data_IF_183322853811
#
_entry.id   IF_183322853811
#
_cell.length_a   1.000
_cell.length_b   1.000
_cell.length_c   1.000
_cell.angle_alpha   90.00
_cell.angle_beta   90.00
_cell.angle_gamma   90.00
#
_symmetry.space_group_name_H-M   'P 1'
#
loop_
_entity.id
_entity.type
_entity.pdbx_description
1 polymer ?
#
# COMPACT_ATOMS: atom_id res chain seq x y z
N UNK A 1 -17.62 17.18 -8.86
CA UNK A 1 -17.04 15.75 -9.64
C UNK A 1 -17.53 15.01 -8.53
N UNK A 2 -17.08 14.69 -7.09
CA UNK A 2 -17.92 13.91 -6.27
C UNK A 2 -19.14 13.61 -5.98
N UNK A 3 -20.35 14.40 -5.88
CA UNK A 3 -21.66 14.22 -6.51
C UNK A 3 -21.84 13.95 -7.99
N UNK A 4 -21.68 14.07 -9.08
CA UNK A 4 -21.73 13.51 -10.35
C UNK A 4 -21.36 12.36 -10.50
N UNK A 5 -20.01 11.85 -9.77
CA UNK A 5 -19.36 9.98 -9.73
C UNK A 5 -20.74 9.77 -8.81
N UNK A 6 -21.46 9.97 -7.64
CA UNK A 6 -22.31 9.34 -6.77
C UNK A 6 -23.49 9.41 -7.41
N UNK A 7 -24.34 10.58 -8.07
CA UNK A 7 -25.23 10.15 -9.19
C UNK A 7 -25.08 8.97 -10.18
N UNK A 8 -23.72 8.94 -10.48
CA UNK A 8 -23.52 8.12 -11.69
C UNK A 8 -23.94 6.91 -11.50
N UNK A 9 -23.41 6.44 -10.70
CA UNK A 9 -22.93 5.43 -9.76
C UNK A 9 -24.81 4.84 -9.53
N UNK A 10 -25.84 5.38 -9.64
CA UNK A 10 -26.91 4.83 -9.49
C UNK A 10 -27.63 4.57 -10.90
N UNK A 11 -27.18 5.26 -11.83
CA UNK A 11 -27.31 4.43 -13.38
C UNK A 11 -27.63 3.13 -13.78
N UNK A 12 -27.86 2.71 -14.60
CA UNK A 12 -28.13 1.30 -15.55
C UNK A 12 -26.41 1.02 -15.76
N UNK A 13 -25.94 0.03 -15.76
CA UNK A 13 -24.45 -0.13 -15.33
C UNK A 13 -24.36 0.26 -17.55
N UNK A 14 -25.06 -0.08 -18.10
CA UNK A 14 -24.54 0.90 -19.98
C UNK A 14 -24.15 1.90 -19.91
N UNK A 15 -25.03 2.74 -19.27
CA UNK A 15 -25.12 4.41 -19.10
C UNK A 15 -24.16 4.67 -18.09
N UNK A 16 -23.74 4.21 -17.31
CA UNK A 16 -22.60 4.03 -15.75
C UNK A 16 -21.33 4.41 -16.91
N UNK A 17 -21.03 3.11 -17.51
CA UNK A 17 -20.16 2.74 -18.57
C UNK A 17 -19.45 4.26 -19.85
N UNK A 18 -20.77 4.76 -20.73
CA UNK A 18 -20.79 5.79 -21.12
C UNK A 18 -20.63 7.15 -20.85
N UNK A 19 -21.10 7.50 -19.30
CA UNK A 19 -20.86 8.80 -19.18
C UNK A 19 -19.61 8.66 -18.36
N UNK A 20 -18.81 7.77 -17.83
CA UNK A 20 -17.95 7.79 -17.17
C UNK A 20 -16.36 7.71 -18.07
N UNK A 21 -16.91 7.06 -19.20
CA UNK A 21 -16.16 7.31 -20.26
C UNK A 21 -16.27 8.84 -20.98
N UNK A 22 -16.63 9.82 -20.95
CA UNK A 22 -17.02 11.09 -21.33
C UNK A 22 -16.17 11.73 -20.51
N UNK A 23 -16.52 11.61 -18.99
CA UNK A 23 -16.14 12.42 -17.51
C UNK A 23 -14.79 12.15 -17.57
N UNK A 24 -14.22 10.92 -17.78
CA UNK A 24 -12.27 10.59 -17.32
C UNK A 24 -12.02 10.91 -18.87
N UNK A 25 -12.44 11.07 -20.03
CA UNK A 25 -11.67 11.74 -21.20
C UNK A 25 -11.44 13.13 -21.14
N UNK A 26 -12.21 13.94 -20.65
CA UNK A 26 -11.97 15.62 -20.49
C UNK A 26 -10.56 15.49 -19.36
N UNK A 27 -10.27 14.55 -18.65
CA UNK A 27 -8.97 14.84 -17.91
C UNK A 27 -8.08 14.16 -17.95
N UNK A 28 -7.94 13.27 -19.48
CA UNK A 28 -7.27 11.97 -19.79
C UNK A 28 -6.96 13.35 -21.05
N UNK A 29 -7.18 14.06 -22.05
CA UNK A 29 -6.93 15.00 -23.09
C UNK A 29 -6.47 16.09 -21.90
N UNK A 30 -6.72 16.65 -20.34
CA UNK A 30 -5.68 17.59 -20.40
C UNK A 30 -4.49 17.02 -20.08
N UNK A 31 -4.35 15.81 -19.35
CA UNK A 31 -3.52 15.12 -18.81
C UNK A 31 -2.48 15.32 -20.68
N UNK A 32 -3.14 14.47 -21.66
CA UNK A 32 -1.85 14.37 -22.73
C UNK A 32 -1.23 15.84 -23.29
N UNK A 33 -2.41 16.56 -22.90
CA UNK A 33 -2.14 18.10 -23.56
C UNK A 33 -0.84 18.49 -22.75
N UNK A 34 -0.31 18.09 -21.19
CA UNK A 34 0.17 19.02 -20.00
C UNK A 34 1.45 18.29 -20.70
N UNK A 35 1.40 16.67 -20.99
CA UNK A 35 2.63 15.89 -21.24
C UNK A 35 3.30 15.93 -22.85
N UNK A 36 2.30 16.88 -23.50
CA UNK A 36 2.71 17.02 -24.86
C UNK A 36 3.64 18.37 -24.70
N UNK A 37 3.57 19.50 -23.80
CA UNK A 37 4.20 20.74 -23.68
C UNK A 37 5.86 20.73 -23.04
N UNK A 38 6.62 20.89 -24.26
CA UNK A 38 7.68 21.52 -23.45
C UNK A 38 7.97 22.30 -22.13
N UNK A 39 8.43 21.86 -21.65
CA UNK A 39 8.98 22.98 -20.41
C UNK A 39 9.21 24.15 -20.57
N UNK A 40 8.13 25.08 -21.31
CA UNK A 40 8.67 26.58 -21.21
C UNK A 40 8.08 27.77 -20.28
N UNK A 41 9.45 27.86 -19.96
CA UNK A 41 9.16 29.29 -19.07
C UNK A 41 8.10 28.74 -17.72
N UNK A 42 8.50 28.79 -16.84
CA UNK A 42 8.25 29.33 -15.45
C UNK A 42 7.13 28.58 -14.89
N UNK A 43 6.10 28.54 -15.77
CA UNK A 43 4.77 27.52 -15.24
C UNK A 43 5.08 26.28 -14.87
N UNK A 44 4.51 25.78 -13.87
CA UNK A 44 4.39 24.02 -13.46
C UNK A 44 3.15 23.68 -14.42
N UNK A 45 4.05 23.25 -15.10
CA UNK A 45 2.82 22.21 -15.93
C UNK A 45 2.16 20.72 -14.90
N UNK A 46 1.30 21.52 -13.94
CA UNK A 46 1.27 20.55 -12.93
C UNK A 46 0.22 19.53 -13.28
N UNK A 47 0.03 18.15 -12.98
CA UNK A 47 -1.02 17.14 -13.52
C UNK A 47 -1.39 16.70 -12.34
N UNK A 48 -1.11 17.22 -10.90
CA UNK A 48 -2.09 17.24 -9.79
C UNK A 48 -3.56 17.35 -10.30
N UNK A 49 -3.80 18.08 -10.80
CA UNK A 49 -5.47 18.72 -10.50
C UNK A 49 -6.53 17.47 -11.47
N UNK A 50 -5.61 17.44 -12.60
CA UNK A 50 -6.91 16.60 -13.62
C UNK A 50 -6.49 15.35 -12.78
N UNK A 51 -5.54 14.53 -11.81
CA UNK A 51 -4.97 13.60 -10.98
C UNK A 51 -6.30 13.16 -10.22
N UNK A 52 -6.40 14.54 -9.50
CA UNK A 52 -7.31 14.23 -8.33
C UNK A 52 -8.44 14.31 -8.85
N UNK A 53 -8.70 15.12 -9.84
CA UNK A 53 -10.41 14.95 -10.33
C UNK A 53 -10.66 13.43 -10.76
N UNK A 54 -9.58 13.12 -11.32
CA UNK A 54 -9.80 10.99 -12.30
C UNK A 54 -10.17 10.11 -10.87
N UNK A 55 -8.95 10.61 -9.43
CA UNK A 55 -9.13 10.21 -8.16
C UNK A 55 -10.43 10.03 -7.79
N UNK A 56 -10.84 11.39 -7.64
CA UNK A 56 -12.36 11.55 -6.88
C UNK A 56 -13.24 10.88 -8.03
N UNK A 57 -14.04 10.53 -8.94
CA UNK A 57 -14.38 9.90 -10.14
C UNK A 57 -14.70 8.51 -9.34
N UNK A 58 -13.55 8.50 -9.77
CA UNK A 58 -12.78 6.57 -9.28
C UNK A 58 -13.30 6.15 -7.92
N UNK A 59 -13.30 7.22 -7.13
CA UNK A 59 -13.50 6.93 -5.57
C UNK A 59 -14.79 6.95 -4.91
N UNK A 60 -16.03 7.79 -5.77
CA UNK A 60 -17.01 7.49 -5.76
C UNK A 60 -18.30 6.90 -6.58
N UNK A 61 -17.63 5.72 -7.78
CA UNK A 61 -18.49 5.81 -9.02
C UNK A 61 -18.27 3.89 -8.44
N UNK A 62 -19.05 4.03 -7.47
CA UNK A 62 -19.17 2.27 -7.01
C UNK A 62 -20.51 1.77 -7.22
N UNK A 63 -21.10 1.34 -8.84
CA UNK A 63 -22.04 0.19 -8.97
C UNK A 63 -22.29 -0.52 -8.23
N UNK A 64 -23.40 -1.04 -8.10
CA UNK A 64 -24.00 -2.60 -7.84
C UNK A 64 -23.64 -2.93 -8.65
N UNK A 65 -22.82 -4.29 -8.86
CA UNK A 65 -22.77 -4.81 -10.34
C UNK A 65 -22.81 -6.35 -9.67
N UNK A 66 -23.65 -7.61 -10.63
CA UNK A 66 -24.40 -8.56 -10.28
C UNK A 66 -23.21 -9.28 -10.93
N UNK A 67 -22.77 -10.69 -10.34
CA UNK A 67 -22.12 -11.89 -10.18
C UNK A 67 -22.10 -12.07 -11.78
N UNK A 68 -20.74 -12.18 -12.16
CA UNK A 68 -20.95 -12.44 -14.26
C UNK A 68 -20.90 -11.07 -15.11
N UNK A 69 -21.55 -9.72 -14.12
CA UNK A 69 -21.35 -8.75 -15.59
C UNK A 69 -19.89 -8.23 -15.43
N UNK A 70 -20.02 -7.15 -16.65
CA UNK A 70 -18.35 -6.23 -16.82
C UNK A 70 -18.62 -5.23 -16.07
N UNK A 71 -17.63 -4.90 -15.16
CA UNK A 71 -17.23 -3.88 -14.42
C UNK A 71 -17.40 -2.58 -15.35
N UNK A 72 -18.37 -1.42 -14.98
CA UNK A 72 -18.44 -0.48 -15.90
C UNK A 72 -16.99 0.59 -15.51
N UNK A 73 -16.41 0.65 -14.94
CA UNK A 73 -15.23 1.15 -15.35
C UNK A 73 -14.12 0.39 -15.91
N UNK A 74 -13.86 -0.97 -16.05
CA UNK A 74 -13.20 -1.19 -16.74
C UNK A 74 -12.85 -1.11 -17.82
N UNK A 75 -13.33 -0.66 -18.34
CA UNK A 75 -13.18 0.03 -20.21
C UNK A 75 -12.25 1.17 -19.76
N UNK A 76 -12.83 2.08 -19.61
CA UNK A 76 -12.44 3.43 -19.31
C UNK A 76 -11.14 3.42 -18.57
N UNK A 77 -10.88 2.86 -17.58
CA UNK A 77 -9.62 2.23 -16.93
C UNK A 77 -8.39 1.52 -17.93
N UNK A 78 -9.05 1.00 -19.14
CA UNK A 78 -7.99 0.34 -19.87
C UNK A 78 -7.54 1.50 -21.36
N UNK A 79 -8.72 2.13 -21.23
CA UNK A 79 -7.93 3.65 -22.29
C UNK A 79 -7.34 4.57 -21.42
N UNK A 80 -8.02 4.99 -20.05
CA UNK A 80 -7.07 5.67 -19.02
C UNK A 80 -5.60 5.46 -18.72
N UNK A 81 -5.34 4.35 -18.83
CA UNK A 81 -4.17 3.77 -18.70
C UNK A 81 -2.94 3.32 -19.91
N UNK A 82 -3.67 3.11 -20.54
CA UNK A 82 -2.80 3.09 -22.22
C UNK A 82 -2.20 4.61 -22.17
N UNK A 83 -2.80 5.78 -22.11
CA UNK A 83 -2.73 7.25 -22.22
C UNK A 83 -1.27 7.77 -21.03
N UNK A 84 -1.67 6.58 -19.49
CA UNK A 84 -0.83 7.00 -18.50
C UNK A 84 0.68 6.48 -18.87
N UNK A 85 1.00 5.88 -19.46
CA UNK A 85 1.97 4.47 -19.86
C UNK A 85 3.06 5.32 -20.52
N UNK A 86 1.95 5.74 -22.01
CA UNK A 86 3.28 6.35 -22.86
C UNK A 86 3.42 7.89 -22.36
N UNK A 87 3.00 8.72 -21.55
CA UNK A 87 3.26 9.99 -21.32
C UNK A 87 4.19 10.42 -19.82
N UNK A 88 3.62 9.75 -18.46
CA UNK A 88 4.40 9.81 -17.36
C UNK A 88 5.42 9.45 -17.13
N UNK A 89 5.37 8.04 -17.85
CA UNK A 89 6.92 7.38 -17.30
C UNK A 89 8.34 7.88 -18.28
N UNK A 90 8.03 8.93 -19.43
CA UNK A 90 8.89 9.54 -20.26
C UNK A 90 9.23 11.04 -19.40
N UNK A 91 8.99 11.85 -18.46
CA UNK A 91 8.91 12.67 -18.13
C UNK A 91 9.50 12.67 -16.41
N UNK A 92 10.66 12.41 -16.01
CA UNK A 92 11.13 12.40 -14.74
C UNK A 92 10.66 13.43 -13.61
N UNK A 93 10.11 14.10 -13.67
CA UNK A 93 9.40 15.17 -12.59
C UNK A 93 8.14 15.49 -12.24
N UNK A 94 7.46 14.45 -11.73
CA UNK A 94 6.49 15.27 -10.32
C UNK A 94 6.24 13.82 -9.84
N UNK A 95 7.09 14.36 -8.11
CA UNK A 95 6.50 13.73 -6.77
C UNK A 95 5.32 13.68 -6.45
N UNK A 96 4.54 14.69 -7.15
CA UNK A 96 3.16 14.86 -6.34
C UNK A 96 2.10 14.17 -7.41
N UNK A 97 2.42 13.98 -8.42
CA UNK A 97 1.05 13.67 -9.63
C UNK A 97 1.06 11.80 -9.36
N UNK A 98 2.02 10.85 -8.59
CA UNK A 98 2.40 9.84 -8.84
C UNK A 98 0.86 9.48 -7.51
N UNK A 99 1.33 10.20 -6.56
CA UNK A 99 0.00 9.54 -5.22
C UNK A 99 -1.16 9.60 -6.16
N UNK A 100 -1.44 10.45 -6.93
CA UNK A 100 -3.08 10.61 -7.49
C UNK A 100 -2.98 9.49 -8.56
N UNK A 101 -2.06 9.08 -8.90
CA UNK A 101 -1.79 8.09 -10.11
C UNK A 101 -1.83 6.85 -9.51
N UNK A 102 -1.79 6.41 -8.66
CA UNK A 102 -1.61 5.35 -7.37
C UNK A 102 -3.15 5.63 -6.70
N UNK A 103 -3.71 6.72 -6.31
CA UNK A 103 -5.15 6.60 -6.04
C UNK A 103 -6.27 6.12 -7.22
N UNK A 104 -5.65 6.76 -8.30
CA UNK A 104 -6.63 6.34 -9.45
C UNK A 104 -6.45 4.49 -9.70
N UNK A 105 -5.30 4.07 -9.70
CA UNK A 105 -5.41 2.79 -10.01
C UNK A 105 -6.02 2.16 -8.52
N UNK A 106 -5.58 2.70 -7.58
CA UNK A 106 -6.70 2.12 -6.18
C UNK A 106 -7.62 1.86 -6.15
N UNK A 107 -8.26 2.46 -7.18
CA UNK A 107 -9.82 2.63 -7.15
C UNK A 107 -10.14 2.28 -8.42
N UNK A 108 -9.52 1.92 -9.45
CA UNK A 108 -9.41 1.10 -10.30
C UNK A 108 -9.43 -0.72 -10.05
N UNK A 109 -8.44 -0.76 -8.42
CA UNK A 109 -8.46 -2.15 -8.43
C UNK A 109 -9.68 -2.79 -7.05
N UNK A 110 -10.39 -2.45 -7.04
CA UNK A 110 -11.07 -2.74 -6.23
C UNK A 110 -12.34 -3.22 -6.78
N UNK A 111 -12.39 -3.87 -7.92
CA UNK A 111 -13.49 -4.39 -8.53
C UNK A 111 -13.04 -6.37 -8.75
N UNK A 112 -13.93 -7.14 -8.26
CA UNK A 112 -13.45 -8.72 -8.13
C UNK A 112 -12.95 -8.83 -9.76
N UNK A 113 -12.75 -8.65 -10.42
CA UNK A 113 -12.29 -9.28 -11.74
C UNK A 113 -10.82 -9.10 -12.54
N UNK A 114 -10.05 -8.11 -11.58
CA UNK A 114 -8.68 -8.17 -12.16
C UNK A 114 -7.38 -8.90 -12.05
N UNK A 115 -8.05 -10.68 -11.96
CA UNK A 115 -6.97 -11.14 -11.96
C UNK A 115 -5.59 -11.57 -12.84
N UNK A 116 -6.06 -10.66 -14.32
CA UNK A 116 -5.20 -10.71 -14.92
C UNK A 116 -4.03 -9.94 -15.58
N UNK A 117 -4.73 -8.63 -14.54
CA UNK A 117 -3.95 -7.08 -14.92
C UNK A 117 -2.92 -6.80 -13.89
N UNK A 118 -3.11 -6.54 -12.70
CA UNK A 118 -2.68 -6.50 -11.28
C UNK A 118 -1.08 -7.03 -11.39
N UNK A 119 -0.59 -8.24 -12.10
CA UNK A 119 0.73 -8.58 -12.48
C UNK A 119 1.45 -7.76 -13.12
N UNK A 120 1.44 -7.13 -14.60
CA UNK A 120 2.16 -6.54 -15.28
C UNK A 120 2.28 -4.74 -14.53
N UNK A 121 1.40 -4.69 -13.43
CA UNK A 121 2.22 -2.69 -13.18
C UNK A 121 3.15 -3.18 -11.81
N UNK A 122 3.25 -4.27 -11.45
CA UNK A 122 4.02 -4.54 -10.23
C UNK A 122 5.67 -4.38 -10.89
N UNK A 123 6.16 -4.72 -12.29
CA UNK A 123 7.46 -4.43 -12.49
C UNK A 123 7.43 -2.86 -12.86
N UNK A 124 6.59 -2.10 -13.35
CA UNK A 124 6.89 -0.72 -13.90
C UNK A 124 7.01 0.20 -12.86
N UNK A 125 6.31 -0.40 -11.67
CA UNK A 125 6.41 0.51 -9.86
C UNK A 125 7.54 0.18 -9.28
N UNK A 126 7.98 -1.36 -9.30
CA UNK A 126 9.52 -1.43 -8.81
C UNK A 126 10.71 -0.69 -10.03
N UNK A 127 11.11 -0.68 -11.10
CA UNK A 127 11.84 0.15 -11.72
C UNK A 127 11.84 1.96 -11.65
N UNK A 128 10.14 2.20 -11.36
CA UNK A 128 10.64 3.69 -11.10
C UNK A 128 11.28 3.88 -9.75
N UNK A 129 10.76 3.10 -8.69
CA UNK A 129 11.04 3.03 -7.47
C UNK A 129 12.47 2.94 -6.73
N UNK A 130 13.18 1.86 -7.50
CA UNK A 130 14.73 1.94 -7.87
C UNK A 130 14.86 3.55 -8.36
N UNK A 131 15.00 4.12 -8.91
CA UNK A 131 15.78 5.28 -9.32
C UNK A 131 15.08 6.56 -8.68
N UNK A 132 13.58 6.90 -7.92
CA UNK A 132 13.05 7.78 -7.18
C UNK A 132 12.29 7.10 -6.03
N UNK A 133 13.08 6.93 -5.21
CA UNK A 133 11.75 6.36 -3.40
C UNK A 133 11.00 6.79 -3.52
N UNK A 134 9.64 7.43 -4.08
CA UNK A 134 8.67 7.64 -3.03
C UNK A 134 7.58 6.72 -3.02
N UNK A 135 7.87 7.09 -1.30
CA UNK A 135 7.13 6.14 -0.43
C UNK A 135 5.44 5.68 -0.71
N UNK A 136 5.09 6.85 -1.48
CA UNK A 136 3.10 6.38 -1.84
C UNK A 136 3.52 4.85 -3.20
N UNK A 137 4.74 4.34 -3.34
CA UNK A 137 4.45 3.45 -4.22
C UNK A 137 4.23 2.34 -3.34
N UNK A 138 4.90 2.09 -2.08
CA UNK A 138 4.78 1.68 -0.82
C UNK A 138 3.29 1.41 -0.29
N UNK A 139 2.79 2.01 -0.13
CA UNK A 139 1.42 2.62 -0.24
C UNK A 139 0.55 1.90 -1.04
N UNK A 140 0.81 2.31 -2.38
CA UNK A 140 0.08 1.64 -3.52
C UNK A 140 0.27 0.23 -3.45
N UNK A 141 1.47 -0.40 -3.09
CA UNK A 141 1.79 -2.14 -3.27
C UNK A 141 0.94 -2.44 -1.91
N UNK A 142 0.51 -1.63 -0.76
CA UNK A 142 -0.15 -1.85 0.34
C UNK A 142 -1.76 -2.21 -0.06
N UNK A 143 -2.26 -1.48 -0.91
CA UNK A 143 -3.50 -2.10 -1.30
C UNK A 143 -4.06 -2.83 -1.93
N UNK A 144 -2.61 -2.67 -3.21
CA UNK A 144 -3.04 -3.98 -4.01
C UNK A 144 -2.82 -5.72 -3.51
N UNK A 145 -1.80 -5.52 -2.53
CA UNK A 145 -1.84 -6.57 -1.46
C UNK A 145 -3.54 -6.47 -0.37
N UNK A 146 -4.08 -5.68 0.16
CA UNK A 146 -5.45 -5.49 0.64
C UNK A 146 -6.59 -6.17 -0.26
N UNK A 147 -6.42 -5.87 -1.42
CA UNK A 147 -7.30 -6.47 -2.76
C UNK A 147 -6.77 -7.82 -3.32
N UNK A 148 -5.73 -8.16 -3.41
CA UNK A 148 -5.14 -9.78 -3.95
C UNK A 148 -4.37 -10.46 -3.91
N UNK A 149 -4.34 -9.99 -1.83
CA UNK A 149 -3.62 -10.99 -1.56
C UNK A 149 -4.14 -12.05 -0.85
N UNK A 150 -4.97 -12.16 -0.43
CA UNK A 150 -6.00 -13.65 -0.63
C UNK A 150 -5.95 -14.80 -1.39
N UNK A 151 -6.08 -14.03 -3.01
CA UNK A 151 -5.86 -15.03 -4.17
C UNK A 151 -4.34 -15.67 -4.27
N UNK A 152 -4.67 -16.83 -4.60
CA UNK A 152 -3.33 -17.89 -4.25
C UNK A 152 -2.54 -17.91 -5.64
N UNK A 153 -3.13 -17.32 -6.74
CA UNK A 153 -2.65 -16.70 -7.79
C UNK A 153 -1.52 -15.79 -7.82
N UNK A 154 -1.96 -14.95 -7.08
CA UNK A 154 -1.43 -13.11 -7.23
C UNK A 154 -0.35 -13.01 -5.51
N UNK A 155 -0.22 -14.22 -5.16
CA UNK A 155 0.62 -14.37 -3.63
C UNK A 155 2.05 -13.92 -4.24
N UNK A 156 2.47 -14.70 -4.97
CA UNK A 156 4.06 -14.99 -5.04
C UNK A 156 4.25 -13.88 -5.93
N UNK A 157 3.28 -13.28 -6.96
CA UNK A 157 4.03 -11.68 -7.78
C UNK A 157 3.63 -10.80 -6.69
N UNK A 158 2.88 -10.71 -5.77
CA UNK A 158 3.00 -9.74 -4.60
C UNK A 158 4.23 -9.87 -3.90
N UNK A 159 4.65 -10.99 -3.19
CA UNK A 159 5.64 -11.37 -2.42
C UNK A 159 6.85 -10.59 -3.26
N UNK A 160 6.80 -10.51 -4.56
CA UNK A 160 8.60 -10.25 -5.22
C UNK A 160 8.43 -9.09 -5.59
N UNK A 161 7.14 -8.34 -5.34
CA UNK A 161 7.17 -6.75 -5.78
C UNK A 161 7.49 -6.40 -3.94
N UNK A 162 6.52 -6.83 -3.19
CA UNK A 162 7.51 -6.47 -1.78
C UNK A 162 8.69 -6.66 -1.43
N UNK A 163 9.72 -7.67 -1.92
CA UNK A 163 11.01 -7.69 -2.18
C UNK A 163 11.85 -7.11 -2.94
N UNK A 164 11.31 -6.52 -4.05
CA UNK A 164 12.21 -6.13 -4.69
C UNK A 164 12.05 -4.16 -4.38
N UNK A 165 10.64 -3.85 -3.27
CA UNK A 165 10.51 -2.48 -3.19
C UNK A 165 11.37 -2.69 -1.96
N UNK A 166 11.67 -3.65 -1.16
CA UNK A 166 12.38 -3.58 0.16
C UNK A 166 14.17 -2.78 0.03
N UNK A 167 13.98 -3.56 -1.16
CA UNK A 167 16.04 -3.28 -1.51
C UNK A 167 15.94 -2.18 -1.56
N UNK A 168 16.04 -0.91 -2.51
CA UNK A 168 16.19 0.48 -1.98
C UNK A 168 15.46 1.39 -1.03
N UNK A 169 14.31 0.54 -0.24
CA UNK A 169 14.05 1.13 0.63
C UNK A 169 14.83 0.92 2.16
N UNK A 170 15.49 -0.14 2.19
CA UNK A 170 16.63 -0.81 3.46
C UNK A 170 17.91 0.37 2.95
N UNK A 171 18.03 0.64 1.85
CA UNK A 171 19.01 1.26 1.36
C UNK A 171 18.97 3.07 1.94
N UNK A 172 17.84 3.48 1.85
CA UNK A 172 17.36 4.42 2.15
C UNK A 172 17.49 5.18 3.75
N UNK A 173 17.15 3.79 4.37
CA UNK A 173 16.84 3.55 5.84
C UNK A 173 18.50 3.35 6.41
N UNK A 174 18.73 2.80 5.88
CA UNK A 174 20.23 2.46 6.16
C UNK A 174 21.59 4.21 6.64
N UNK A 175 21.09 4.94 5.37
CA UNK A 175 21.54 6.36 5.80
C UNK A 175 21.69 7.10 7.05
N UNK A 176 22.68 7.01 7.39
CA UNK A 176 22.59 8.10 8.79
C UNK A 176 21.55 8.90 8.81
N UNK A 177 20.79 8.83 9.86
CA UNK A 177 19.34 9.13 10.34
C UNK A 177 18.20 9.19 9.28
N UNK A 178 18.55 7.75 8.56
CA UNK A 178 17.77 7.37 7.74
C UNK A 178 16.00 7.36 8.24
N UNK A 179 15.72 6.94 9.20
CA UNK A 179 14.61 6.92 10.19
C UNK A 179 13.81 8.72 10.05
N UNK A 180 14.43 9.30 10.66
CA UNK A 180 14.55 10.34 11.14
C UNK A 180 14.11 11.18 9.98
N UNK A 181 14.70 11.03 8.65
CA UNK A 181 14.77 11.91 7.76
C UNK A 181 13.73 11.43 6.50
N UNK A 182 13.24 10.00 7.25
CA UNK A 182 12.06 9.31 6.06
C UNK A 182 11.01 8.94 6.17
N UNK A 183 10.36 9.49 7.32
CA UNK A 183 9.23 9.16 8.50
C UNK A 183 8.18 8.04 7.48
N UNK A 184 8.03 9.01 6.27
CA UNK A 184 6.50 8.54 5.00
C UNK A 184 7.31 7.32 4.55
N UNK A 185 8.44 7.01 4.39
CA UNK A 185 9.23 5.62 3.68
C UNK A 185 8.65 4.24 4.74
N UNK A 186 9.15 4.85 5.72
CA UNK A 186 8.61 4.05 7.45
C UNK A 186 7.06 3.93 7.47
N UNK A 187 6.19 4.70 7.31
CA UNK A 187 4.82 4.64 7.73
C UNK A 187 4.44 3.86 6.07
N UNK A 188 4.46 3.91 5.01
CA UNK A 188 4.17 3.14 4.12
C UNK A 188 4.54 1.98 3.84
N UNK A 189 5.99 1.72 4.34
CA UNK A 189 6.44 -0.24 4.31
C UNK A 189 5.88 -0.50 5.28
N UNK A 190 5.36 0.18 6.36
CA UNK A 190 5.13 -0.99 7.83
C UNK A 190 3.41 -1.30 7.22
N UNK A 191 2.32 0.28 6.59
CA UNK A 191 1.30 -0.31 5.94
C UNK A 191 1.10 -1.68 5.07
N UNK A 192 2.40 -1.72 3.81
CA UNK A 192 2.10 -2.61 3.00
C UNK A 192 2.59 -3.92 3.97
N UNK A 193 3.88 -3.83 4.69
CA UNK A 193 3.90 -4.89 5.77
C UNK A 193 2.63 -5.34 6.35
N UNK A 194 1.76 -4.85 6.69
CA UNK A 194 0.66 -4.93 8.00
C UNK A 194 -0.45 -5.28 6.73
N UNK A 195 -0.86 -5.11 5.62
CA UNK A 195 -1.18 -5.42 4.51
C UNK A 195 -1.22 -7.20 4.14
N UNK A 196 -0.04 -7.33 4.03
CA UNK A 196 0.52 -8.42 3.55
C UNK A 196 0.31 -9.50 4.97
N UNK A 197 0.84 -9.11 6.13
CA UNK A 197 0.29 -9.94 7.37
C UNK A 197 -1.38 -10.26 7.47
N UNK A 198 -2.04 -9.82 7.66
CA UNK A 198 -3.37 -9.56 7.44
C UNK A 198 -3.96 -10.74 6.51
N UNK A 199 -2.67 -10.47 5.10
CA UNK A 199 -4.26 -10.79 3.74
C UNK A 199 -3.33 -12.31 3.09
N UNK A 200 -1.75 -12.60 3.88
CA UNK A 200 -0.93 -13.95 3.20
C UNK A 200 -0.46 -14.28 4.45
N UNK A 201 -0.79 -14.43 5.49
CA UNK A 201 0.75 -14.39 6.44
C UNK A 201 1.52 -15.59 6.68
N UNK A 202 0.81 -16.66 6.56
CA UNK A 202 2.33 -18.26 5.76
C UNK A 202 3.10 -17.23 5.20
N UNK A 203 2.76 -17.03 3.51
CA UNK A 203 3.24 -16.05 2.78
C UNK A 203 4.25 -15.30 2.90
N UNK A 204 4.05 -14.33 3.53
CA UNK A 204 5.04 -13.43 4.32
C UNK A 204 6.34 -13.89 5.57
N UNK A 205 5.57 -14.83 6.39
CA UNK A 205 6.54 -15.23 7.34
C UNK A 205 7.66 -16.66 7.06
N UNK A 206 7.11 -17.05 5.63
CA UNK A 206 8.16 -18.12 5.47
C UNK A 206 9.19 -17.49 4.58
N UNK A 207 8.86 -16.22 4.38
CA UNK A 207 10.27 -15.44 2.99
C UNK A 207 11.03 -14.92 3.84
N UNK A 208 11.64 -14.76 2.94
CA UNK A 208 13.55 -14.42 3.61
C UNK A 208 13.75 -13.08 4.09
N UNK A 209 12.51 -12.13 3.55
CA UNK A 209 11.96 -10.57 3.78
C UNK A 209 11.80 -10.54 4.87
N UNK A 210 10.94 -11.41 5.55
CA UNK A 210 10.50 -11.01 6.80
C UNK A 210 11.38 -10.58 7.69
N UNK A 211 12.99 -11.50 7.94
CA UNK A 211 13.77 -11.01 9.11
C UNK A 211 14.11 -9.39 8.96
N UNK A 212 14.68 -9.30 7.92
CA UNK A 212 14.98 -7.82 7.68
C UNK A 212 13.98 -6.42 7.93
N UNK A 213 12.54 -6.60 8.03
CA UNK A 213 11.75 -6.15 7.89
C UNK A 213 11.05 -5.90 9.50
N UNK A 214 11.29 -7.37 9.97
CA UNK A 214 11.52 -7.37 12.03
C UNK A 214 12.76 -6.50 12.19
N UNK A 215 13.47 -6.65 11.85
CA UNK A 215 14.74 -5.84 12.41
C UNK A 215 14.45 -4.20 12.02
N UNK A 216 13.90 -4.01 11.00
CA UNK A 216 13.31 -2.51 11.00
C UNK A 216 12.31 -2.29 11.86
N UNK A 217 11.04 -2.58 12.11
CA UNK A 217 10.37 -2.73 13.12
C UNK A 217 11.12 -2.26 14.44
N UNK A 218 11.26 -3.28 14.79
CA UNK A 218 11.85 -2.98 16.20
C UNK A 218 12.88 -1.64 16.10
N UNK A 219 13.79 -1.02 15.21
CA UNK A 219 14.63 -0.32 15.10
C UNK A 219 13.55 0.82 14.73
N UNK A 220 12.54 0.81 14.36
CA UNK A 220 11.42 1.94 13.82
C UNK A 220 11.08 2.58 15.10
N UNK A 221 10.62 1.81 16.08
CA UNK A 221 9.71 2.10 17.45
C UNK A 221 10.43 3.18 18.26
N UNK A 222 11.65 3.65 18.14
CA UNK A 222 11.73 5.10 18.83
C UNK A 222 11.90 5.88 17.58
N UNK A 223 11.68 6.15 16.75
CA UNK A 223 10.95 7.01 16.00
C UNK A 223 10.15 7.89 16.61
N UNK A 224 10.36 9.07 16.97
CA UNK A 224 9.12 10.05 17.20
C UNK A 224 8.57 10.71 16.03
N UNK A 225 7.48 10.07 15.48
CA UNK A 225 6.86 10.51 14.34
C UNK A 225 5.42 9.79 14.50
N UNK A 226 4.34 10.78 14.62
CA UNK A 226 2.97 10.15 14.43
C UNK A 226 2.59 8.86 13.73
N UNK A 227 2.86 9.21 12.33
CA UNK A 227 1.49 8.31 11.32
C UNK A 227 2.92 7.07 11.35
N UNK A 228 4.15 7.22 10.91
CA UNK A 228 4.97 6.15 11.14
C UNK A 228 5.24 5.30 12.18
N UNK A 229 4.94 5.63 13.41
CA UNK A 229 5.32 5.12 15.23
C UNK A 229 3.63 4.35 15.01
N UNK A 230 2.27 4.75 14.76
CA UNK A 230 1.43 3.93 14.62
C UNK A 230 1.53 3.07 13.71
N UNK A 231 1.94 3.05 12.12
CA UNK A 231 1.80 2.26 11.86
C UNK A 231 2.84 0.75 11.89
N UNK A 232 3.87 1.33 12.32
CA UNK A 232 4.86 0.29 12.73
C UNK A 232 4.19 -0.12 14.11
N UNK A 233 3.81 0.12 15.32
CA UNK A 233 3.04 -0.89 16.15
C UNK A 233 1.81 -1.41 15.87
N UNK A 234 1.22 -1.00 14.76
CA UNK A 234 0.14 -1.21 14.06
C UNK A 234 0.21 -2.83 13.68
N UNK A 235 1.52 -2.89 12.85
CA UNK A 235 2.09 -4.06 11.97
C UNK A 235 2.47 -5.06 12.86
N UNK A 236 3.39 -4.25 14.28
CA UNK A 236 3.80 -5.19 15.46
C UNK A 236 2.64 -6.25 16.33
N UNK A 237 1.65 -6.01 16.48
CA UNK A 237 0.25 -6.08 17.12
C UNK A 237 0.08 -7.20 15.45
N UNK A 238 -0.60 -6.57 14.82
CA UNK A 238 -1.39 -7.74 13.66
C UNK A 238 -0.44 -8.98 13.04
N UNK A 239 1.14 -8.78 13.86
CA UNK A 239 1.83 -10.09 13.45
C UNK A 239 1.80 -10.80 14.50
N UNK A 240 1.99 -10.25 15.68
CA UNK A 240 1.83 -11.00 17.11
C UNK A 240 0.28 -11.93 17.09
N UNK A 241 -0.49 -11.01 16.86
CA UNK A 241 -1.80 -11.75 16.64
C UNK A 241 -2.13 -12.43 15.69
N UNK A 242 -1.42 -12.52 14.86
CA UNK A 242 -1.48 -13.29 13.93
C UNK A 242 -1.34 -14.90 14.24
N UNK A 243 -0.58 -15.12 15.45
CA UNK A 243 -0.29 -16.69 15.86
C UNK A 243 -1.44 -17.05 16.89
N UNK A 244 -2.49 -16.20 17.08
CA UNK A 244 -3.47 -16.28 18.43
C UNK A 244 -5.01 -16.39 17.29
N UNK A 245 -4.93 -15.64 15.88
CA UNK A 245 -6.13 -15.13 15.48
C UNK A 245 -6.75 -16.33 14.82
N UNK A 246 -8.28 -16.91 14.40
CA UNK A 246 -9.07 -17.67 13.45
C UNK A 246 -8.13 -18.79 13.70
N UNK A 247 -8.57 -19.24 15.12
CA UNK A 247 -7.89 -20.65 15.87
C UNK A 247 -8.36 -22.13 14.59
N UNK A 248 -10.05 -21.99 14.05
CA UNK A 248 -10.51 -22.87 13.22
C UNK A 248 -10.25 -22.71 12.15
N UNK A 249 -9.15 -22.36 11.25
CA UNK A 249 -8.87 -22.15 9.69
C UNK A 249 -7.06 -23.26 10.09
N UNK A 250 -7.59 -24.08 8.77
CA UNK A 250 -6.94 -24.74 8.40
C UNK A 250 -5.23 -24.84 8.73
N UNK A 251 -4.60 -23.33 8.41
CA UNK A 251 -3.47 -23.00 8.64
C UNK A 251 -3.10 -22.58 9.93
N UNK A 252 -3.77 -22.48 11.14
CA UNK A 252 -3.55 -21.91 12.24
C UNK A 252 -2.07 -22.81 12.98
N UNK A 253 -1.90 -23.81 13.10
CA UNK A 253 -1.02 -24.68 13.71
C UNK A 253 0.22 -23.87 13.10
N UNK A 254 0.18 -23.63 11.82
CA UNK A 254 1.44 -23.31 10.66
C UNK A 254 1.65 -21.71 11.38
N UNK A 255 0.78 -21.10 11.43
CA UNK A 255 0.70 -19.68 11.70
C UNK A 255 1.62 -19.50 13.20
N UNK A 256 0.74 -20.59 13.93
CA UNK A 256 1.65 -20.34 15.75
C UNK A 256 2.80 -20.95 15.70
N UNK A 257 2.99 -21.50 15.37
CA UNK A 257 4.39 -21.98 14.74
C UNK A 257 5.41 -20.80 14.51
N UNK A 258 5.26 -20.68 13.25
CA UNK A 258 6.24 -19.62 12.75
C UNK A 258 5.87 -18.84 13.54
N UNK A 259 4.90 -17.88 14.14
CA UNK A 259 5.01 -17.13 15.19
C UNK A 259 6.20 -17.12 16.38
N UNK A 260 5.57 -18.34 17.09
CA UNK A 260 6.60 -18.79 17.61
C UNK A 260 7.93 -18.79 17.62
N UNK A 261 8.59 -19.13 16.72
CA UNK A 261 9.82 -18.67 15.88
C UNK A 261 10.12 -17.64 15.98
N UNK A 262 9.35 -16.43 15.47
CA UNK A 262 9.68 -15.24 15.32
C UNK A 262 9.63 -14.49 16.95
N UNK A 263 8.83 -15.48 17.90
CA UNK A 263 9.00 -14.71 19.01
C UNK A 263 10.60 -15.16 20.31
N UNK A 264 10.74 -16.30 20.01
CA UNK A 264 11.89 -17.04 20.25
C UNK A 264 13.13 -16.48 19.83
N UNK A 265 13.08 -16.18 19.05
CA UNK A 265 14.25 -15.17 18.07
C UNK A 265 14.20 -13.40 18.36
N UNK A 266 13.18 -13.17 18.45
CA UNK A 266 13.19 -11.38 18.58
C UNK A 266 12.41 -11.20 19.55
N UNK A 267 11.82 -11.87 20.39
CA UNK A 267 10.45 -11.38 21.58
C UNK A 267 11.21 -10.69 22.62
N UNK A 268 12.13 -11.05 23.19
CA UNK A 268 13.07 -10.46 24.39
C UNK A 268 14.04 -9.23 23.56
N UNK A 269 14.73 -8.82 22.64
CA UNK A 269 14.68 -7.71 21.79
C UNK A 269 13.74 -6.27 21.96
N UNK A 270 12.45 -7.38 21.18
CA UNK A 270 11.06 -6.23 21.05
C UNK A 270 10.53 -5.49 22.64
N UNK A 271 10.04 -6.41 23.62
CA UNK A 271 9.88 -6.14 24.68
C UNK A 271 11.12 -5.02 25.47
N UNK A 272 12.22 -5.45 25.23
CA UNK A 272 13.21 -4.06 25.48
C UNK A 272 13.27 -3.03 25.14
N UNK A 273 13.13 -2.76 23.58
CA UNK A 273 12.69 -2.06 22.66
C UNK A 273 11.87 -1.22 22.95
N UNK A 274 10.63 -1.76 22.89
CA UNK A 274 9.00 -1.07 23.40
C UNK A 274 9.13 -0.28 25.30
N UNK A 275 9.79 -0.82 26.23
CA UNK A 275 9.76 -0.51 27.21
C UNK A 275 10.54 0.92 27.55
N UNK A 276 12.10 0.21 26.43
CA UNK A 276 13.23 1.61 26.41
C UNK A 276 12.51 2.79 25.63
N UNK A 277 11.49 2.65 24.81
CA UNK A 277 10.42 3.54 23.87
C UNK A 277 9.87 4.50 24.68
N UNK A 278 8.78 3.99 25.58
CA UNK A 278 8.18 4.18 26.26
C UNK A 278 8.40 5.51 27.32
N UNK A 279 9.45 5.04 27.73
CA UNK A 279 10.55 5.53 28.73
C UNK A 279 11.40 6.80 28.34
N UNK A 280 11.63 6.98 27.26
CA UNK A 280 12.54 7.12 26.90
C UNK A 280 12.75 7.98 25.17
N UNK A 281 12.14 7.40 24.59
CA UNK A 281 12.34 7.98 23.46
C UNK A 281 10.90 8.19 22.71
N UNK A 282 9.22 8.20 22.92
CA UNK A 282 8.58 8.76 22.60
C UNK A 282 7.55 9.23 23.58
N UNK A 283 6.32 10.46 23.29
CA UNK A 283 5.48 10.67 23.93
C UNK A 283 4.37 9.99 24.23
N UNK A 284 3.50 10.27 25.58
CA UNK A 284 2.21 9.56 25.82
C UNK A 284 1.48 9.02 24.86
N UNK A 285 1.28 9.59 23.65
CA UNK A 285 0.20 9.20 23.01
C UNK A 285 0.50 7.88 22.20
N UNK A 286 1.63 7.18 22.46
CA UNK A 286 1.97 6.30 22.05
C UNK A 286 1.77 5.22 22.79
N UNK A 287 1.54 5.12 24.25
CA UNK A 287 1.37 4.27 25.39
C UNK A 287 0.10 2.84 24.63
N UNK A 288 -1.11 3.87 24.27
CA UNK A 288 -2.07 2.85 23.70
C UNK A 288 -1.58 1.69 22.70
N UNK A 289 -0.96 2.46 21.76
CA UNK A 289 -0.28 1.19 20.61
C UNK A 289 0.81 0.42 21.35
N UNK A 290 1.58 0.69 22.16
CA UNK A 290 2.56 0.18 22.88
C UNK A 290 1.81 -1.11 23.75
N UNK A 291 1.15 -0.81 24.73
CA UNK A 291 0.19 -1.85 25.13
C UNK A 291 -0.50 -2.95 24.63
N UNK A 292 -0.88 -2.32 23.40
CA UNK A 292 -1.69 -2.92 21.90
C UNK A 292 -0.80 -4.60 22.01
N UNK A 293 0.78 -3.81 21.63
CA UNK A 293 1.46 -4.93 21.25
C UNK A 293 2.07 -5.75 22.17
N UNK A 294 2.59 -5.35 23.81
CA UNK A 294 2.96 -6.32 24.52
C UNK A 294 1.61 -7.35 25.22
N UNK A 295 0.27 -6.52 25.05
CA UNK A 295 -0.91 -7.85 25.48
C UNK A 295 -0.92 -8.57 24.18
N UNK A 296 -0.38 -8.67 23.37
CA UNK A 296 -0.54 -9.75 22.12
C UNK A 296 0.73 -10.74 22.30
N UNK A 297 1.72 -10.01 23.06
CA UNK A 297 3.05 -10.59 23.21
C UNK A 297 2.55 -11.79 24.86
N UNK A 298 1.84 -10.86 25.48
CA UNK A 298 1.11 -12.10 26.40
C UNK A 298 0.41 -12.84 26.20
N UNK A 299 -0.34 -12.77 25.16
CA UNK A 299 -1.47 -13.93 24.34
C UNK A 299 -0.58 -15.12 23.87
N UNK A 300 0.16 -15.19 23.26
CA UNK A 300 0.94 -16.22 22.40
C UNK A 300 1.45 -17.49 23.35
N UNK A 301 2.39 -17.04 24.75
CA UNK A 301 2.61 -17.44 25.57
C UNK A 301 2.22 -17.00 27.12
N UNK A 302 0.37 -17.21 27.55
CA UNK A 302 0.17 -17.05 28.38
C UNK A 302 0.67 -18.40 29.54
N UNK A 303 0.74 -18.50 30.66
CA UNK A 303 1.66 -19.35 31.53
C UNK A 303 -0.31 -20.40 32.15
#
# INVERSE_FOLDING_TARGET
LSGTALVLARLPLEKIAECLSELCAVQVMALKKLLSQEPSNGLSSDPTVPLDRLAVIFRHTNPIVENGQIHPCQKVIQEVSGGFREGILGKQHVGTSLVATATVVSLVVGGQRWRCQAVPISPQMVNVYRAHQHSCFLYLGSILVDEYGMEEGCRQGLLDMLQALCIPTFQLLEQPNGLQNHPDTVDDLFRLAARFIQRSPVTLLRSQVMIPILQWAIAATTLDHRDANCSVMKFLRDLIHTGVANDHEEDFEVRKELIGQVMNQLGQQLVNQLLHTCCFCLPPYTLPDVAEVLWEIMQIDRP
#
